data_IF_498678978573
#
_entry.id   IF_498678978573
#
_cell.length_a   1.000
_cell.length_b   1.000
_cell.length_c   1.000
_cell.angle_alpha   90.00
_cell.angle_beta   90.00
_cell.angle_gamma   90.00
#
_symmetry.space_group_name_H-M   'P 1'
#
loop_
_entity.id
_entity.type
_entity.pdbx_description
1 polymer ?
#
# COMPACT_ATOMS: atom_id res chain seq x y z
N UNK A 1 -6.34 -19.77 7.02
CA UNK A 1 -6.83 -19.27 5.79
C UNK A 1 -6.59 -17.85 5.46
N UNK A 2 -5.06 -17.34 5.00
CA UNK A 2 -4.56 -16.20 4.75
C UNK A 2 -4.28 -16.50 3.82
N UNK A 3 -4.90 -16.64 2.63
CA UNK A 3 -4.57 -16.80 0.99
C UNK A 3 -4.75 -15.45 0.32
N UNK A 4 -3.47 -15.10 0.69
CA UNK A 4 -3.34 -13.57 -0.06
C UNK A 4 -3.11 -13.99 -1.76
N UNK A 5 -3.23 -14.03 -2.62
CA UNK A 5 -3.38 -14.85 -3.67
C UNK A 5 -3.14 -13.41 -4.93
N UNK A 6 -3.42 -13.21 -5.83
CA UNK A 6 -1.70 -13.60 -6.61
C UNK A 6 -2.24 -12.68 -7.76
N UNK A 7 -1.70 -11.07 -8.08
CA UNK A 7 -0.96 -10.75 -9.74
C UNK A 7 -0.45 -9.29 -9.23
N UNK A 8 0.77 -9.78 -8.74
CA UNK A 8 1.47 -8.32 -8.69
C UNK A 8 3.00 -9.32 -8.61
N UNK A 9 3.88 -8.76 -8.89
CA UNK A 9 5.37 -9.32 -9.48
C UNK A 9 6.19 -8.88 -8.12
N UNK A 10 7.03 -9.98 -7.55
CA UNK A 10 7.47 -9.97 -5.93
C UNK A 10 8.25 -8.31 -6.30
N UNK A 11 8.74 -7.70 -7.26
CA UNK A 11 9.47 -5.87 -7.36
C UNK A 11 8.36 -5.31 -7.19
N UNK A 12 6.87 -5.28 -7.82
CA UNK A 12 6.04 -4.01 -7.02
C UNK A 12 5.59 -4.32 -5.74
N UNK A 13 5.54 -5.30 -5.41
CA UNK A 13 5.25 -5.17 -4.00
C UNK A 13 6.15 -4.35 -3.11
N UNK A 14 7.59 -4.95 -3.29
CA UNK A 14 8.70 -4.44 -2.12
C UNK A 14 8.80 -2.59 -3.19
N UNK A 15 8.68 -2.65 -4.09
CA UNK A 15 8.34 -1.12 -4.16
C UNK A 15 7.65 0.18 -3.61
N UNK A 16 6.06 -0.45 -3.07
CA UNK A 16 4.87 -0.16 -2.25
C UNK A 16 5.25 -0.01 -1.31
N UNK A 17 6.32 -1.45 -0.57
CA UNK A 17 6.86 -1.37 1.25
C UNK A 17 7.32 -0.59 0.96
N UNK A 18 9.10 -0.23 0.50
CA UNK A 18 9.95 0.49 0.60
C UNK A 18 9.78 2.00 0.48
N UNK A 19 8.44 2.61 -0.72
CA UNK A 19 8.16 3.93 -0.55
C UNK A 19 6.98 4.29 0.30
N UNK A 20 6.20 3.42 0.78
CA UNK A 20 6.11 3.78 2.22
C UNK A 20 6.67 4.06 3.64
N UNK A 21 7.93 2.75 3.48
CA UNK A 21 8.88 3.10 4.78
C UNK A 21 9.26 4.79 4.43
N UNK A 22 9.48 5.55 3.82
CA UNK A 22 9.85 6.96 3.72
C UNK A 22 8.64 7.82 3.77
N UNK A 23 7.49 7.51 3.25
CA UNK A 23 6.20 8.03 3.57
C UNK A 23 5.49 8.64 4.92
N UNK A 24 5.92 6.99 5.47
CA UNK A 24 5.10 7.40 7.03
C UNK A 24 5.93 8.24 8.14
N UNK A 25 7.23 8.11 8.21
CA UNK A 25 8.29 9.03 9.17
C UNK A 25 7.75 10.91 8.61
N UNK A 26 7.19 10.72 7.57
CA UNK A 26 7.22 12.66 6.95
C UNK A 26 6.66 13.21 8.23
N UNK A 27 5.87 12.88 8.68
CA UNK A 27 5.36 13.97 9.49
C UNK A 27 5.92 14.08 10.77
N UNK A 28 6.72 12.90 10.89
CA UNK A 28 7.47 13.43 12.06
C UNK A 28 8.93 14.58 11.77
N UNK A 29 9.66 14.70 10.48
CA UNK A 29 10.81 15.32 10.05
C UNK A 29 9.88 16.40 9.54
N UNK A 30 9.15 16.98 8.75
CA UNK A 30 8.69 18.02 8.32
C UNK A 30 7.62 18.52 9.20
N UNK A 31 7.55 18.48 10.35
CA UNK A 31 6.01 18.62 11.20
C UNK A 31 5.09 18.35 10.97
N UNK A 32 3.74 19.16 11.56
CA UNK A 32 2.32 18.84 11.55
C UNK A 32 1.82 20.27 10.57
N UNK A 33 1.83 19.72 9.12
CA UNK A 33 1.55 20.73 8.38
C UNK A 33 0.58 19.93 7.73
N UNK A 34 -0.49 19.85 7.22
CA UNK A 34 -1.26 19.45 5.81
C UNK A 34 -0.67 18.53 4.90
N UNK A 35 -0.16 18.73 4.29
CA UNK A 35 1.03 18.42 3.08
C UNK A 35 1.80 17.29 4.28
N UNK A 36 2.28 17.45 5.24
CA UNK A 36 3.03 15.46 5.92
C UNK A 36 2.31 15.07 6.56
N UNK A 37 0.94 15.49 7.08
CA UNK A 37 -0.05 14.92 7.52
C UNK A 37 -0.99 13.52 6.07
N UNK A 38 -1.25 14.09 4.99
CA UNK A 38 -1.68 13.52 3.60
C UNK A 38 -0.22 12.23 3.66
N UNK A 39 0.71 13.04 3.42
CA UNK A 39 1.86 11.98 3.02
C UNK A 39 1.86 10.63 3.42
N UNK A 40 2.27 11.15 5.31
CA UNK A 40 2.00 9.96 5.89
C UNK A 40 0.65 9.20 5.85
N UNK A 41 -0.55 9.76 5.44
CA UNK A 41 -1.67 8.96 5.90
C UNK A 41 -1.46 8.03 4.53
N UNK A 42 -1.16 8.29 2.71
CA UNK A 42 -0.95 7.60 1.86
C UNK A 42 -0.25 6.60 2.51
N UNK A 43 1.25 6.84 2.70
CA UNK A 43 2.02 5.80 3.18
C UNK A 43 1.11 4.54 3.70
N UNK A 44 0.85 4.85 5.37
CA UNK A 44 -0.06 3.91 5.81
C UNK A 44 -1.04 2.96 4.79
N UNK A 45 -1.71 3.68 3.65
CA UNK A 45 -2.50 3.28 2.82
C UNK A 45 -0.90 2.44 1.99
N UNK A 46 -0.41 2.33 1.23
CA UNK A 46 0.65 1.77 0.92
C UNK A 46 0.85 0.50 1.45
N UNK A 47 1.59 0.80 2.86
CA UNK A 47 1.90 -0.30 3.54
C UNK A 47 0.67 -1.69 3.86
N UNK A 48 -0.37 -0.84 3.73
CA UNK A 48 -1.64 -1.77 3.67
C UNK A 48 -1.68 -2.86 2.08
N UNK A 49 -1.68 -1.89 1.08
CA UNK A 49 -1.37 -2.84 -0.28
C UNK A 49 -0.36 -3.67 -0.29
N UNK A 50 0.93 -3.24 0.59
CA UNK A 50 1.58 -4.24 0.30
C UNK A 50 1.77 -5.15 1.45
N UNK A 51 0.90 -5.57 2.29
CA UNK A 51 0.77 -6.73 3.21
C UNK A 51 -0.38 -7.52 2.79
N UNK A 52 -1.21 -6.78 2.16
CA UNK A 52 -2.74 -7.47 1.80
C UNK A 52 -2.73 -7.61 0.27
N UNK A 53 -2.09 -7.47 -0.39
CA UNK A 53 -1.79 -7.29 -1.58
C UNK A 53 -2.92 -6.64 -1.93
N UNK A 54 -2.89 -6.45 -3.43
CA UNK A 54 -3.65 -5.14 -4.14
C UNK A 54 -5.00 -6.13 -4.58
N UNK A 55 -5.60 -7.03 -4.00
CA UNK A 55 -6.57 -8.02 -4.28
C UNK A 55 -8.07 -7.18 -3.49
N UNK A 56 -7.47 -6.91 -2.25
CA UNK A 56 -8.36 -6.48 -1.73
C UNK A 56 -9.29 -5.00 -2.29
N UNK A 57 -7.87 -3.60 -2.49
CA UNK A 57 -8.08 -2.80 -2.65
C UNK A 57 -8.66 -2.61 -4.24
N UNK A 58 -8.55 -3.63 -5.68
CA UNK A 58 -8.43 -3.91 -6.85
C UNK A 58 -10.03 -4.36 -6.13
N UNK A 59 -10.75 -5.27 -5.51
CA UNK A 59 -12.00 -5.41 -5.01
C UNK A 59 -13.18 -4.23 -4.44
N UNK A 60 -12.28 -3.27 -4.05
CA UNK A 60 -12.79 -2.60 -3.17
C UNK A 60 -13.45 -1.59 -4.45
N UNK A 61 -12.64 -1.18 -5.47
CA UNK A 61 -12.65 -0.50 -6.79
C UNK A 61 -13.22 -1.03 -7.82
N UNK A 62 -14.06 -2.59 -7.60
CA UNK A 62 -14.55 -3.18 -8.36
C UNK A 62 -13.84 -3.65 -9.83
N UNK A 63 -12.65 -4.25 -9.41
CA UNK A 63 -11.59 -4.41 -10.55
C UNK A 63 -11.46 -5.57 -10.13
N UNK A 64 -11.67 -6.76 -10.61
CA UNK A 64 -11.78 -8.41 -10.50
C UNK A 64 -10.28 -8.60 -11.11
N UNK A 65 -8.88 -8.51 -10.35
CA UNK A 65 -7.63 -8.44 -10.65
C UNK A 65 -7.26 -10.25 -10.56
N UNK A 66 -7.94 -10.22 -9.21
CA UNK A 66 -8.06 -11.86 -8.85
C UNK A 66 -8.39 -12.50 -9.52
N UNK A 67 -7.77 -13.43 -10.41
CA UNK A 67 -8.27 -14.52 -11.05
C UNK A 67 -7.90 -15.59 -9.95
N UNK A 68 -8.38 -16.72 -9.54
CA UNK A 68 -8.34 -17.97 -8.68
C UNK A 68 -7.42 -18.98 -9.31
N UNK A 69 -6.51 -19.42 -10.36
CA UNK A 69 -5.89 -20.44 -11.06
C UNK A 69 -5.37 -21.03 -10.03
#
# INVERSE_FOLDING_TARGET
MFGVFQNISVPERWARAIISLFLIPSVSVQGYDLFPLLQSFVGIILIYNALSGICWTSRIFGIKTCDRN
#
